data_IF_622426138586
#
_entry.id   IF_622426138586
#
_cell.length_a   1.000
_cell.length_b   1.000
_cell.length_c   1.000
_cell.angle_alpha   90.00
_cell.angle_beta   90.00
_cell.angle_gamma   90.00
#
_symmetry.space_group_name_H-M   'P 1'
#
loop_
_entity.id
_entity.type
_entity.pdbx_description
1 polymer ?
#
# COMPACT_ATOMS: atom_id res chain seq x y z
N UNK A 1 14.17 11.45 3.79
CA UNK A 1 13.37 10.53 3.13
C UNK A 1 12.17 10.36 3.97
N UNK A 2 11.17 10.08 3.68
CA UNK A 2 9.69 9.83 3.83
C UNK A 2 9.18 8.60 4.37
N UNK A 3 8.56 7.40 5.19
CA UNK A 3 8.48 6.36 4.67
C UNK A 3 7.25 5.92 3.51
N UNK A 4 6.49 7.33 2.91
CA UNK A 4 5.46 7.31 1.80
C UNK A 4 6.43 6.89 0.46
N UNK A 5 7.73 7.99 0.40
CA UNK A 5 8.72 8.29 -0.60
C UNK A 5 9.79 7.21 -0.41
N UNK A 6 9.85 5.87 0.84
CA UNK A 6 10.43 4.81 0.73
C UNK A 6 9.83 4.20 -0.13
N UNK A 7 8.47 3.85 0.05
CA UNK A 7 7.20 2.68 -0.13
C UNK A 7 7.18 2.94 -1.32
N UNK A 8 6.77 4.14 -2.24
CA UNK A 8 6.71 4.50 -3.40
C UNK A 8 8.01 4.34 -4.23
N UNK A 9 8.75 4.66 -4.01
CA UNK A 9 10.33 4.49 -4.76
C UNK A 9 11.12 2.88 -4.51
N UNK A 10 10.19 2.63 -3.60
CA UNK A 10 11.27 0.64 -3.68
C UNK A 10 9.72 -0.39 -4.12
N UNK A 11 8.52 0.70 -4.63
CA UNK A 11 7.33 -0.56 -5.17
C UNK A 11 7.41 -0.80 -6.39
N UNK A 12 7.13 -2.31 -6.84
CA UNK A 12 7.71 -2.06 -8.27
C UNK A 12 6.61 -2.52 -8.87
N UNK A 13 5.20 -3.17 -8.31
CA UNK A 13 3.77 -3.49 -9.01
C UNK A 13 2.68 -3.26 -7.53
N UNK A 14 1.76 -2.76 -8.32
CA UNK A 14 0.49 -2.45 -7.28
C UNK A 14 -0.70 -3.51 -7.73
N UNK A 15 -1.01 -4.27 -6.99
CA UNK A 15 -2.65 -5.43 -7.58
C UNK A 15 -3.83 -4.99 -6.61
N UNK A 16 -5.32 -4.46 -6.91
CA UNK A 16 -6.05 -4.39 -5.94
C UNK A 16 -7.41 -5.96 -7.45
N UNK A 17 -7.97 -6.70 -6.64
CA UNK A 17 -8.77 -7.44 -6.90
C UNK A 17 -10.29 -6.44 -7.16
N UNK A 18 -11.11 -6.98 -7.96
CA UNK A 18 -12.43 -6.60 -8.59
C UNK A 18 -13.31 -5.89 -7.17
N UNK A 19 -13.24 -6.33 -6.69
CA UNK A 19 -14.07 -6.25 -5.22
C UNK A 19 -13.50 -4.76 -4.22
N UNK A 20 -12.38 -4.89 -4.59
CA UNK A 20 -11.54 -3.42 -4.06
C UNK A 20 -11.25 -3.69 -2.32
N UNK A 21 -11.52 -5.27 -1.59
CA UNK A 21 -11.68 -5.47 -0.62
C UNK A 21 -10.23 -5.82 -0.28
N UNK A 22 -9.11 -6.48 -1.66
CA UNK A 22 -7.87 -7.04 -1.31
C UNK A 22 -6.69 -6.22 -2.29
N UNK A 23 -5.98 -6.16 -1.44
CA UNK A 23 -4.48 -5.77 -2.59
C UNK A 23 -3.26 -5.99 -2.22
N UNK A 24 -2.31 -5.66 -3.33
CA UNK A 24 -0.64 -6.27 -2.96
C UNK A 24 -0.21 -5.01 -3.17
N UNK A 25 0.78 -5.03 -2.36
CA UNK A 25 1.92 -4.14 -3.28
C UNK A 25 3.61 -5.65 -3.31
N UNK A 26 3.78 -4.73 -4.31
CA UNK A 26 5.29 -5.89 -4.16
C UNK A 26 6.92 -4.67 -4.71
N UNK A 27 7.27 -5.13 -3.92
CA UNK A 27 8.61 -4.48 -3.57
C UNK A 27 10.07 -4.87 -4.25
N UNK A 28 11.20 -3.99 -4.95
CA UNK A 28 12.03 -4.40 -5.84
C UNK A 28 12.89 -6.08 -4.84
N UNK A 29 13.03 -5.81 -4.03
CA UNK A 29 13.55 -6.68 -2.51
C UNK A 29 13.10 -8.31 -2.86
N UNK A 30 11.97 -8.32 -3.52
CA UNK A 30 11.34 -9.26 -4.18
C UNK A 30 10.00 -9.66 -2.55
N UNK A 31 9.57 -9.13 -2.20
CA UNK A 31 8.70 -9.04 -0.56
C UNK A 31 7.28 -8.32 -0.92
N UNK A 32 6.82 -8.99 -0.43
CA UNK A 32 4.83 -8.18 -1.02
C UNK A 32 4.65 -7.86 0.16
N UNK A 33 3.95 -6.82 0.16
CA UNK A 33 2.74 -6.37 1.36
C UNK A 33 1.20 -6.60 0.92
N UNK A 34 0.40 -7.34 1.81
CA UNK A 34 -1.04 -7.93 1.63
C UNK A 34 -1.77 -7.00 2.52
N UNK A 35 -2.90 -6.49 1.94
CA UNK A 35 -3.71 -5.48 2.60
C UNK A 35 -5.14 -6.27 2.39
N UNK A 36 -6.01 -6.44 3.39
CA UNK A 36 -7.38 -6.36 3.37
C UNK A 36 -8.66 -5.79 4.03
N UNK A 37 -9.58 -5.80 3.89
CA UNK A 37 -10.41 -4.93 4.54
C UNK A 37 -11.86 -5.48 4.29
N UNK A 38 -12.30 -5.96 5.36
CA UNK A 38 -13.68 -7.05 4.70
C UNK A 38 -14.75 -6.54 5.77
N UNK A 39 -15.94 -5.80 5.46
CA UNK A 39 -16.85 -4.89 6.76
C UNK A 39 -16.14 -3.81 7.49
N UNK A 40 -16.77 -3.09 8.27
CA UNK A 40 -16.16 -2.20 9.14
C UNK A 40 -15.73 -2.44 10.25
N UNK A 41 -15.00 -3.39 10.52
CA UNK A 41 -14.47 -4.15 11.72
C UNK A 41 -12.98 -5.11 11.62
N UNK A 42 -12.58 -5.51 10.44
CA UNK A 42 -11.72 -6.13 10.03
C UNK A 42 -10.50 -5.85 8.82
N UNK A 43 -10.05 -4.83 9.45
CA UNK A 43 -9.15 -4.35 8.31
C UNK A 43 -7.72 -4.60 8.85
N UNK A 44 -6.62 -5.10 8.04
CA UNK A 44 -5.21 -6.02 8.33
C UNK A 44 -4.32 -5.32 7.27
N UNK A 45 -3.26 -5.49 7.52
CA UNK A 45 -2.25 -5.72 6.66
C UNK A 45 -0.84 -6.59 7.10
N UNK A 46 -0.03 -7.50 6.33
CA UNK A 46 0.68 -8.40 6.60
C UNK A 46 2.03 -8.28 5.50
N UNK A 47 3.33 -8.07 6.15
CA UNK A 47 4.59 -8.34 5.05
C UNK A 47 4.71 -9.85 4.47
N UNK A 48 5.11 -9.74 3.78
CA UNK A 48 5.45 -11.12 3.39
C UNK A 48 6.35 -12.17 3.90
N UNK A 49 7.54 -11.48 5.38
CA UNK A 49 7.99 -12.06 6.12
C UNK A 49 9.65 -10.85 6.69
N UNK A 50 10.31 -11.31 7.17
CA UNK A 50 10.96 -10.23 8.25
C UNK A 50 12.63 -10.64 8.30
N UNK A 51 13.55 -9.77 7.61
CA UNK A 51 13.46 -8.61 7.63
C UNK A 51 13.25 -7.91 6.39
N UNK A 52 12.26 -7.16 5.85
CA UNK A 52 11.80 -7.11 4.18
C UNK A 52 11.42 -5.55 4.36
N UNK A 53 11.60 -4.98 2.96
CA UNK A 53 10.93 -3.98 2.53
C UNK A 53 9.06 -4.02 3.26
N UNK A 54 8.86 -4.89 3.03
CA UNK A 54 7.46 -5.37 3.17
C UNK A 54 6.72 -4.82 4.30
N UNK A 55 7.98 -5.34 5.65
CA UNK A 55 7.60 -5.40 6.98
C UNK A 55 8.27 -4.21 7.27
N UNK A 56 9.23 -3.34 6.78
CA UNK A 56 9.38 -1.94 6.45
C UNK A 56 7.99 -0.77 7.12
N UNK A 57 7.77 -1.19 6.01
CA UNK A 57 6.57 -0.40 5.12
C UNK A 57 4.88 -0.87 6.24
N UNK A 58 5.23 -1.94 6.72
CA UNK A 58 3.86 -2.61 7.32
C UNK A 58 4.16 -2.04 8.80
N UNK A 59 5.32 -1.88 9.50
CA UNK A 59 5.46 -1.22 10.58
C UNK A 59 5.73 -0.14 10.79
N UNK A 60 5.90 1.22 9.78
CA UNK A 60 5.91 2.28 9.70
C UNK A 60 4.37 2.76 9.42
N UNK A 61 3.18 1.90 8.48
CA UNK A 61 2.01 2.46 8.33
C UNK A 61 1.07 2.71 9.54
N UNK A 62 0.28 3.48 9.41
CA UNK A 62 -0.48 3.67 10.59
C UNK A 62 -1.72 2.86 10.31
N UNK A 63 -2.10 3.38 8.84
CA UNK A 63 -3.71 2.94 8.36
C UNK A 63 -3.49 2.93 7.20
N UNK A 64 -4.46 2.02 6.24
CA UNK A 64 -5.13 2.26 4.59
C UNK A 64 -6.48 2.68 4.87
N UNK A 65 -6.45 3.14 3.30
CA UNK A 65 -7.85 3.35 2.22
C UNK A 65 -7.56 2.50 1.03
N UNK A 66 -8.47 1.39 1.14
CA UNK A 66 -8.63 0.78 -0.40
C UNK A 66 -9.96 1.16 -0.90
N UNK A 67 -9.96 1.67 -2.26
CA UNK A 67 -11.40 1.63 -2.81
C UNK A 67 -11.44 1.55 -4.10
N UNK A 68 -11.87 1.49 -5.28
CA UNK A 68 -12.29 1.65 -6.51
C UNK A 68 -11.04 2.41 -6.87
N UNK A 69 -11.03 3.35 -6.25
CA UNK A 69 -10.03 4.55 -7.15
C UNK A 69 -8.48 4.48 -6.51
N UNK A 70 -8.09 3.97 -5.73
CA UNK A 70 -7.03 3.81 -5.14
C UNK A 70 -6.47 3.27 -4.19
N UNK A 71 -4.85 2.82 -3.94
CA UNK A 71 -4.86 1.95 -1.99
C UNK A 71 -3.99 3.41 -1.93
N UNK A 72 -4.36 4.18 -0.99
CA UNK A 72 -3.77 5.01 0.22
C UNK A 72 -2.98 4.33 1.72
N UNK A 73 -1.92 4.49 1.60
CA UNK A 73 -1.30 4.57 3.06
C UNK A 73 -0.83 5.41 3.71
N UNK A 74 -1.19 5.44 4.95
CA UNK A 74 -0.81 6.61 6.14
C UNK A 74 0.31 6.30 7.11
N UNK A 75 1.20 6.47 6.83
CA UNK A 75 2.22 6.32 7.75
C UNK A 75 2.53 6.85 9.15
N UNK A 76 2.96 6.57 10.05
CA UNK A 76 2.96 7.08 11.62
C UNK A 76 3.91 8.67 11.46
N UNK A 77 4.95 8.95 10.54
CA UNK A 77 5.65 9.80 10.27
C UNK A 77 4.70 10.96 9.58
N UNK A 78 3.69 10.98 9.45
CA UNK A 78 2.66 11.77 8.80
C UNK A 78 2.62 11.64 7.21
N UNK A 79 3.39 11.19 6.47
CA UNK A 79 3.43 11.12 4.91
C UNK A 79 2.04 9.70 4.75
N UNK A 80 1.66 10.04 3.44
CA UNK A 80 1.27 9.64 2.79
C UNK A 80 1.76 9.03 1.47
N UNK A 81 1.21 7.89 0.68
CA UNK A 81 1.37 7.33 -0.31
C UNK A 81 0.29 6.73 -1.20
N UNK A 82 0.16 7.14 -2.11
CA UNK A 82 -0.93 6.26 -3.09
C UNK A 82 -0.74 5.46 -4.84
N UNK A 83 -1.49 4.30 -4.39
CA UNK A 83 -1.34 3.45 -5.84
C UNK A 83 -2.60 3.44 -6.52
N UNK A 84 -1.85 3.08 -7.58
CA UNK A 84 -3.55 3.18 -8.61
C UNK A 84 -3.15 1.87 -9.52
N UNK A 85 -4.41 1.28 -9.85
CA UNK A 85 -4.46 0.12 -11.00
C UNK A 85 -3.92 0.84 -12.14
N UNK A 86 -3.29 -0.01 -12.79
CA UNK A 86 -2.48 0.26 -14.05
C UNK A 86 -3.53 0.31 -15.18
N UNK A 87 -3.25 1.40 -15.69
CA UNK A 87 -4.67 2.19 -16.69
C UNK A 87 -5.86 3.22 -15.93
N UNK A 88 -5.62 4.24 -14.95
CA UNK A 88 -6.05 4.41 -13.74
C UNK A 88 -4.52 5.92 -13.45
N UNK A 89 -4.62 6.59 -14.23
CA UNK A 89 -3.43 7.87 -14.09
C UNK A 89 -3.83 8.40 -12.76
N UNK A 90 -2.94 8.29 -11.86
CA UNK A 90 -2.80 9.55 -10.62
C UNK A 90 -3.55 11.06 -10.87
N UNK A 91 -5.07 11.51 -10.11
CA UNK A 91 -5.15 12.98 -10.31
C UNK A 91 -4.48 13.76 -10.71
N UNK A 92 -4.19 14.57 -12.00
CA UNK A 92 -3.62 15.57 -12.44
C UNK A 92 -3.38 16.56 -11.28
N UNK A 93 -2.44 16.82 -9.96
CA UNK A 93 -2.60 18.25 -9.15
C UNK A 93 -2.41 19.09 -9.55
N UNK A 94 -3.36 20.23 -9.67
CA UNK A 94 -3.33 21.33 -10.76
C UNK A 94 -2.78 22.08 -9.74
#
# INVERSE_FOLDING_TARGET
MTSAETAYSQATRYVANGTFDKAVIFFADGSYLQLQHTGIDTRWAKASGEPSMADSVCQAMRLFRLNAKHLQLYFTDGSDAEFFVAGQEAPSTL
#
